data_IF_368901249694
#
_entry.id   IF_368901249694
#
_cell.length_a   1.000
_cell.length_b   1.000
_cell.length_c   1.000
_cell.angle_alpha   90.00
_cell.angle_beta   90.00
_cell.angle_gamma   90.00
#
_symmetry.space_group_name_H-M   'P 1'
#
loop_
_entity.id
_entity.type
_entity.pdbx_description
1 polymer ?
#
# COMPACT_ATOMS: atom_id res chain seq x y z
N UNK A 1 -13.83 29.22 -5.49
CA UNK A 1 -13.91 28.06 -6.46
C UNK A 1 -12.98 27.71 -6.91
N UNK A 2 -12.85 26.10 -6.65
CA UNK A 2 -11.58 25.00 -7.00
C UNK A 2 -11.97 25.18 -8.56
N UNK A 3 -10.80 25.06 -9.12
CA UNK A 3 -10.33 24.59 -10.17
C UNK A 3 -9.99 22.88 -10.95
N UNK A 4 -10.37 22.09 -9.74
CA UNK A 4 -10.28 20.63 -9.97
C UNK A 4 -11.80 19.94 -9.98
N UNK A 5 -12.07 19.17 -10.93
CA UNK A 5 -13.34 18.37 -10.51
C UNK A 5 -12.59 17.33 -9.67
N UNK A 6 -11.45 16.63 -9.72
CA UNK A 6 -10.80 15.68 -9.29
C UNK A 6 -10.00 15.70 -8.80
N UNK A 7 -9.50 14.67 -7.00
CA UNK A 7 -8.23 14.46 -6.85
C UNK A 7 -7.66 13.23 -6.48
N UNK A 8 -6.68 12.81 -6.74
CA UNK A 8 -5.83 11.43 -6.78
C UNK A 8 -5.18 11.28 -5.50
N UNK A 9 -5.46 10.49 -4.55
CA UNK A 9 -4.84 10.56 -3.37
C UNK A 9 -3.54 9.02 -3.33
N UNK A 10 -2.73 9.13 -3.07
CA UNK A 10 -1.70 8.12 -2.57
C UNK A 10 -2.24 7.19 -1.00
N UNK A 11 -2.29 6.47 -0.46
CA UNK A 11 -2.67 5.38 0.63
C UNK A 11 -1.91 5.42 1.53
N UNK A 12 -0.80 4.93 1.24
CA UNK A 12 0.39 4.69 2.16
C UNK A 12 1.29 6.10 2.31
N UNK A 13 1.40 5.80 3.96
CA UNK A 13 2.31 7.26 4.05
C UNK A 13 1.65 8.88 4.17
N UNK A 14 0.34 8.64 3.15
CA UNK A 14 -0.25 9.65 2.98
C UNK A 14 -1.99 10.01 3.95
N UNK A 15 -2.81 9.14 3.67
CA UNK A 15 -3.74 8.91 4.16
C UNK A 15 -3.93 7.54 5.93
N UNK A 16 -2.83 6.85 5.42
CA UNK A 16 -2.43 5.81 5.97
C UNK A 16 -1.55 5.42 6.68
N UNK A 17 -1.12 5.67 7.72
CA UNK A 17 0.33 5.17 8.23
C UNK A 17 0.19 3.07 8.52
N UNK A 18 1.46 2.50 7.34
CA UNK A 18 1.45 1.63 6.94
C UNK A 18 2.72 1.09 7.18
N UNK A 19 3.66 1.62 7.39
CA UNK A 19 4.66 1.50 7.63
C UNK A 19 4.92 0.27 8.36
N UNK A 20 4.41 0.35 9.82
CA UNK A 20 4.62 -0.60 10.52
C UNK A 20 4.78 -1.71 10.53
N UNK A 21 3.15 -2.44 9.51
CA UNK A 21 2.85 -3.40 9.20
C UNK A 21 3.60 -3.97 7.83
N UNK A 22 4.14 -3.37 7.09
CA UNK A 22 4.80 -3.65 6.15
C UNK A 22 6.19 -3.92 6.51
N UNK A 23 6.88 -2.65 7.22
CA UNK A 23 8.11 -3.45 7.98
C UNK A 23 8.25 -4.46 8.58
N UNK A 24 7.20 -5.11 9.32
CA UNK A 24 6.99 -6.12 10.20
C UNK A 24 6.82 -7.14 8.97
N UNK A 25 6.28 -7.20 8.11
CA UNK A 25 5.92 -8.69 7.05
C UNK A 25 7.20 -8.34 6.57
N UNK A 26 8.16 -7.73 5.21
CA UNK A 26 9.10 -7.66 4.86
C UNK A 26 10.04 -8.22 5.91
N UNK A 27 10.43 -8.05 7.60
CA UNK A 27 10.84 -8.90 8.08
C UNK A 27 10.92 -10.62 8.03
N UNK A 28 9.66 -10.78 8.19
CA UNK A 28 9.69 -11.75 8.22
C UNK A 28 9.94 -12.48 6.93
N UNK A 29 9.80 -11.99 6.50
CA UNK A 29 9.57 -12.70 4.28
C UNK A 29 11.33 -12.84 4.63
N UNK A 30 11.96 -12.12 4.70
CA UNK A 30 12.97 -11.85 4.67
C UNK A 30 13.72 -13.23 5.49
N UNK A 31 13.70 -13.07 6.87
CA UNK A 31 14.69 -13.96 7.63
C UNK A 31 13.73 -15.54 7.31
N UNK A 32 12.42 -15.75 6.78
CA UNK A 32 11.90 -17.01 5.81
C UNK A 32 12.85 -17.66 4.77
N UNK A 33 13.79 -16.50 4.55
CA UNK A 33 13.75 -16.55 2.55
C UNK A 33 15.75 -16.61 3.16
N UNK A 34 15.82 -16.31 4.16
CA UNK A 34 17.59 -16.36 4.49
C UNK A 34 18.41 -15.25 4.34
N UNK A 35 17.48 -14.19 4.60
CA UNK A 35 18.24 -13.02 4.48
C UNK A 35 18.27 -12.12 5.70
N UNK A 36 19.58 -11.50 5.95
CA UNK A 36 20.01 -10.81 6.82
C UNK A 36 19.24 -9.74 6.91
N UNK A 37 18.74 -8.88 7.61
CA UNK A 37 18.00 -7.16 7.22
C UNK A 37 18.53 -6.14 8.29
N UNK A 38 19.52 -6.80 8.81
CA UNK A 38 20.31 -6.10 10.08
C UNK A 38 20.43 -4.48 9.93
N UNK A 39 21.10 -4.61 8.48
CA UNK A 39 21.82 -3.38 7.76
C UNK A 39 21.42 -2.84 6.83
N UNK A 40 20.35 -3.37 6.78
CA UNK A 40 19.02 -3.06 5.43
C UNK A 40 18.03 -1.69 6.16
N UNK A 41 17.74 -0.82 5.34
CA UNK A 41 16.96 0.16 5.98
C UNK A 41 15.31 -0.10 4.86
N UNK A 42 14.88 -0.62 5.64
CA UNK A 42 13.57 -1.52 5.14
C UNK A 42 12.30 -0.44 4.94
N UNK A 43 12.71 0.91 5.42
CA UNK A 43 11.78 1.54 4.51
C UNK A 43 11.85 2.33 3.19
N UNK A 44 13.14 2.18 2.71
CA UNK A 44 13.27 2.41 1.44
C UNK A 44 12.42 1.68 0.37
N UNK A 45 11.66 0.56 1.28
CA UNK A 45 10.56 -0.86 0.46
C UNK A 45 9.15 0.33 0.46
N UNK A 46 9.20 1.33 1.69
CA UNK A 46 7.12 1.89 1.30
C UNK A 46 7.38 2.52 0.16
N UNK A 47 5.98 2.22 -0.36
CA UNK A 47 5.78 2.64 -2.12
C UNK A 47 6.21 1.87 -2.95
N UNK A 48 7.36 1.25 -3.70
CA UNK A 48 8.03 0.55 -4.75
C UNK A 48 7.32 -0.91 -4.86
N UNK A 49 6.42 -1.63 -5.73
CA UNK A 49 6.32 -2.63 -6.02
C UNK A 49 6.82 -3.66 -5.44
N UNK A 50 6.77 -5.03 -4.97
CA UNK A 50 6.99 -6.01 -4.25
C UNK A 50 8.02 -6.44 -4.98
N UNK A 51 7.83 -6.68 -5.90
CA UNK A 51 8.96 -7.70 -6.82
C UNK A 51 9.93 -6.83 -7.55
N UNK A 52 10.11 -5.74 -7.65
CA UNK A 52 11.31 -4.80 -7.70
C UNK A 52 11.90 -4.37 -6.20
N UNK A 53 11.42 -4.43 -5.04
CA UNK A 53 11.81 -4.48 -3.64
C UNK A 53 12.95 -6.20 -3.84
N UNK A 54 12.21 -7.16 -3.64
CA UNK A 54 12.75 -8.73 -3.58
C UNK A 54 13.61 -8.67 -4.75
N UNK A 55 13.80 -8.14 -5.98
CA UNK A 55 14.29 -7.86 -7.17
C UNK A 55 15.97 -7.44 -6.37
N UNK A 56 15.86 -6.81 -5.46
CA UNK A 56 17.35 -6.07 -5.22
C UNK A 56 18.06 -7.46 -4.72
N UNK A 57 17.42 -8.26 -4.01
CA UNK A 57 18.43 -9.40 -3.02
C UNK A 57 17.99 -10.79 -3.81
N UNK A 58 17.33 -10.96 -4.79
CA UNK A 58 17.19 -12.24 -5.62
C UNK A 58 17.24 -12.17 -6.80
N UNK A 59 18.39 -13.07 -7.60
CA UNK A 59 18.45 -13.08 -8.61
C UNK A 59 17.31 -13.77 -9.58
N UNK A 60 16.67 -14.81 -8.80
CA UNK A 60 15.98 -15.74 -9.36
C UNK A 60 14.50 -15.59 -9.58
N UNK A 61 14.60 -15.45 -10.69
CA UNK A 61 12.47 -14.84 -10.50
C UNK A 61 11.91 -15.88 -9.78
N UNK A 62 12.36 -17.35 -9.87
CA UNK A 62 11.34 -17.97 -8.49
C UNK A 62 11.20 -17.68 -7.31
N UNK A 63 12.22 -17.33 -7.02
CA UNK A 63 12.78 -16.76 -5.55
C UNK A 63 12.05 -15.53 -5.24
N UNK A 64 11.85 -14.58 -6.18
CA UNK A 64 10.94 -13.55 -6.00
C UNK A 64 9.68 -13.83 -5.79
N UNK A 65 9.16 -14.73 -6.56
CA UNK A 65 8.04 -14.81 -6.63
C UNK A 65 7.75 -15.65 -5.20
N UNK A 66 8.09 -16.34 -4.71
CA UNK A 66 8.16 -17.01 -3.29
C UNK A 66 8.35 -16.01 -2.50
N UNK A 67 9.23 -15.01 -2.77
CA UNK A 67 9.13 -14.44 -1.13
C UNK A 67 7.75 -13.20 -1.50
N UNK A 68 7.32 -12.58 -2.46
CA UNK A 68 6.20 -12.10 -3.14
C UNK A 68 4.88 -12.79 -2.46
N UNK A 69 4.61 -13.94 -3.02
CA UNK A 69 3.76 -14.76 -2.43
C UNK A 69 4.16 -14.99 -0.43
N UNK A 70 4.63 -15.45 -0.06
CA UNK A 70 4.72 -15.55 1.24
C UNK A 70 4.57 -13.71 2.04
N UNK A 71 4.53 -12.34 1.39
CA UNK A 71 4.35 -11.42 1.74
C UNK A 71 2.99 -11.41 2.07
N UNK A 72 2.53 -11.66 0.51
CA UNK A 72 0.81 -11.65 0.81
C UNK A 72 0.07 -12.12 1.03
N UNK A 73 0.37 -13.36 1.95
CA UNK A 73 -0.02 -14.21 2.25
C UNK A 73 0.04 -13.93 3.85
N UNK A 74 1.24 -13.24 4.31
CA UNK A 74 1.46 -12.73 5.68
C UNK A 74 0.53 -11.29 6.45
N UNK A 75 0.76 -10.56 5.10
CA UNK A 75 0.19 -8.97 5.33
C UNK A 75 -1.14 -8.97 5.18
N UNK A 76 -1.62 -10.10 4.20
CA UNK A 76 -3.41 -10.49 4.43
C UNK A 76 -3.72 -10.54 6.06
N UNK A 77 -2.97 -11.54 6.29
CA UNK A 77 -3.62 -12.27 7.88
C UNK A 77 -2.98 -10.86 8.91
N UNK A 78 -2.12 -10.49 8.99
CA UNK A 78 -1.30 -9.91 10.07
C UNK A 78 -1.30 -8.35 9.68
N UNK A 79 -0.29 -8.49 8.45
CA UNK A 79 0.39 -6.92 8.29
C UNK A 79 -1.06 -5.61 8.02
N UNK A 80 -1.78 -6.05 7.33
CA UNK A 80 -2.89 -5.18 6.72
C UNK A 80 -3.63 -4.31 8.13
N UNK A 81 -3.38 -5.19 9.11
CA UNK A 81 -4.18 -4.82 10.51
C UNK A 81 -3.16 -3.76 11.09
N UNK A 82 -1.53 -4.38 10.76
CA UNK A 82 -0.68 -2.99 12.26
C UNK A 82 -0.60 -1.58 11.07
N UNK A 83 -1.58 -0.81 10.89
CA UNK A 83 -2.06 0.40 10.46
C UNK A 83 -2.81 1.17 11.13
N UNK A 84 -2.56 2.45 10.86
CA UNK A 84 -3.62 3.45 11.00
C UNK A 84 -3.70 4.50 10.37
N UNK A 85 -5.20 5.07 9.92
CA UNK A 85 -5.58 6.59 9.13
C UNK A 85 -4.70 7.59 10.05
N UNK A 86 -3.94 8.32 9.21
CA UNK A 86 -3.16 9.50 10.01
C UNK A 86 -4.51 10.69 10.52
N UNK A 87 -4.34 11.11 11.79
CA UNK A 87 -4.89 12.41 12.49
C UNK A 87 -6.07 13.27 11.56
N UNK A 88 -7.09 13.35 11.28
CA UNK A 88 -7.51 14.08 10.18
C UNK A 88 -8.01 13.77 8.68
N UNK A 89 -7.45 12.77 8.02
CA UNK A 89 -7.63 12.17 7.40
C UNK A 89 -9.33 11.73 6.80
N UNK A 90 -10.19 11.20 7.80
CA UNK A 90 -11.30 11.21 7.39
C UNK A 90 -12.13 12.50 7.30
N UNK A 91 -12.19 13.73 8.21
CA UNK A 91 -12.09 15.36 8.03
C UNK A 91 -12.13 15.44 6.91
N UNK A 92 -10.52 15.55 6.37
CA UNK A 92 -10.28 16.27 5.13
C UNK A 92 -10.88 15.48 4.05
N UNK A 93 -10.90 14.14 3.99
CA UNK A 93 -11.85 13.89 2.83
C UNK A 93 -13.56 14.57 3.14
N UNK A 94 -13.85 14.38 3.77
CA UNK A 94 -15.09 14.92 4.11
C UNK A 94 -15.65 16.16 3.42
N UNK A 95 -14.69 16.87 3.82
CA UNK A 95 -14.62 18.33 3.39
C UNK A 95 -14.37 18.82 2.06
N UNK A 96 -13.61 17.68 1.28
CA UNK A 96 -12.89 17.80 -0.16
C UNK A 96 -14.77 17.08 -0.81
N UNK A 97 -15.23 16.15 0.12
CA UNK A 97 -16.97 15.38 -0.33
C UNK A 97 -18.04 16.75 -0.64
N UNK A 98 -17.91 17.17 0.22
CA UNK A 98 -18.83 18.52 0.78
C UNK A 98 -18.22 19.55 -0.01
N UNK A 99 -17.47 19.91 -1.02
CA UNK A 99 -17.17 20.80 -2.01
C UNK A 99 -17.68 20.50 -3.29
N UNK A 100 -18.48 19.03 -3.11
CA UNK A 100 -18.54 18.59 -4.71
C UNK A 100 -17.34 18.03 -5.41
N UNK A 101 -16.07 17.77 -4.72
CA UNK A 101 -15.16 16.96 -5.73
C UNK A 101 -15.26 15.52 -5.71
N UNK A 102 -14.63 14.81 -6.85
CA UNK A 102 -14.57 13.82 -6.96
C UNK A 102 -13.44 12.89 -5.92
N UNK A 103 -13.23 11.97 -5.75
CA UNK A 103 -11.98 11.36 -4.51
C UNK A 103 -11.62 10.37 -5.17
N UNK A 104 -10.58 9.94 -5.53
CA UNK A 104 -10.11 8.65 -6.10
C UNK A 104 -8.65 8.33 -5.53
N UNK A 105 -8.28 6.91 -5.08
CA UNK A 105 -6.99 6.76 -4.79
C UNK A 105 -5.89 6.33 -6.15
N UNK A 106 -5.00 6.58 -6.01
CA UNK A 106 -3.78 6.09 -7.08
C UNK A 106 -2.65 5.33 -5.97
N UNK A 107 -2.24 4.24 -5.54
CA UNK A 107 -1.53 3.58 -5.07
C UNK A 107 -0.97 2.50 -6.08
N UNK A 108 0.11 2.19 -5.59
CA UNK A 108 0.99 0.63 -6.13
C UNK A 108 0.95 -0.59 -5.61
N UNK A 109 -0.34 -0.29 -4.33
CA UNK A 109 -0.59 -1.19 -3.33
C UNK A 109 -1.81 -1.79 -4.48
N UNK A 110 -1.59 -3.19 -4.39
CA UNK A 110 -3.05 -3.85 -5.55
C UNK A 110 -4.48 -3.39 -4.95
N UNK A 111 -5.29 -3.32 -6.23
CA UNK A 111 -6.86 -2.81 -5.58
C UNK A 111 -7.17 -4.06 -4.65
N UNK A 112 -6.99 -5.43 -4.66
CA UNK A 112 -7.65 -6.20 -3.52
C UNK A 112 -7.36 -6.43 -2.47
N UNK A 113 -6.21 -5.44 -1.97
CA UNK A 113 -5.68 -5.51 -0.92
C UNK A 113 -5.59 -4.06 0.03
N UNK A 114 -5.89 -2.83 -0.98
CA UNK A 114 -6.06 -1.51 -0.04
C UNK A 114 -7.25 -1.39 -0.19
N UNK A 115 -8.30 -2.26 -1.08
CA UNK A 115 -9.97 -2.02 -0.48
C UNK A 115 -10.05 -2.09 1.02
N UNK A 116 -9.66 -3.77 1.36
CA UNK A 116 -10.56 -4.04 2.43
C UNK A 116 -9.43 -3.31 3.75
N UNK A 117 -8.16 -2.43 3.64
CA UNK A 117 -7.49 -1.91 4.51
C UNK A 117 -8.48 0.01 4.95
N UNK A 118 -8.61 0.46 3.64
CA UNK A 118 -9.74 1.12 3.72
C UNK A 118 -10.96 1.33 4.32
N UNK A 119 -11.75 -0.03 3.95
CA UNK A 119 -12.79 -0.45 4.17
C UNK A 119 -12.69 -0.48 6.05
N UNK A 120 -11.73 -0.84 6.53
CA UNK A 120 -11.69 -1.03 8.36
C UNK A 120 -10.90 0.05 8.69
N UNK A 121 -10.60 0.79 8.12
CA UNK A 121 -10.47 2.33 8.82
C UNK A 121 -11.24 3.53 8.17
N UNK A 122 -12.48 2.65 7.58
CA UNK A 122 -13.62 4.10 7.95
C UNK A 122 -13.05 4.70 6.39
N UNK A 123 -12.40 5.31 6.02
CA UNK A 123 -12.10 5.70 4.67
C UNK A 123 -12.86 5.17 3.01
N UNK A 124 -13.42 4.19 3.26
CA UNK A 124 -13.53 3.76 1.56
C UNK A 124 -14.43 4.64 1.37
N UNK A 125 -15.88 4.92 2.03
CA UNK A 125 -16.91 5.53 1.42
C UNK A 125 -16.47 6.95 0.95
N UNK A 126 -15.29 7.32 1.07
CA UNK A 126 -15.35 8.98 0.79
C UNK A 126 -14.57 8.73 -0.66
N UNK A 127 -14.55 7.80 -1.44
CA UNK A 127 -14.30 7.52 -2.49
C UNK A 127 -15.20 7.18 -3.71
N UNK A 128 -14.88 8.09 -4.67
CA UNK A 128 -15.59 7.68 -5.69
C UNK A 128 -15.04 6.47 -6.22
N UNK A 129 -13.62 6.10 -6.90
CA UNK A 129 -12.91 5.36 -6.80
C UNK A 129 -11.83 5.38 -6.22
N UNK A 130 -11.82 3.74 -6.26
CA UNK A 130 -10.65 3.27 -5.92
C UNK A 130 -9.65 2.17 -6.34
N UNK A 131 -8.64 3.04 -6.75
CA UNK A 131 -7.53 3.20 -8.15
C UNK A 131 -6.27 2.22 -7.12
N UNK A 132 -5.41 1.05 -7.86
CA UNK A 132 -4.38 0.47 -7.10
C UNK A 132 -4.06 -0.37 -8.10
N UNK A 133 -2.93 -1.10 -7.69
CA UNK A 133 -2.14 -2.11 -9.03
C UNK A 133 -2.76 -3.00 -9.23
N UNK A 134 -3.07 -4.00 -10.71
CA UNK A 134 -2.90 -5.77 -10.44
C UNK A 134 -2.31 -6.21 -9.36
N UNK A 135 -2.96 -7.61 -9.43
CA UNK A 135 -1.93 -8.47 -8.12
C UNK A 135 -0.39 -8.93 -9.74
N UNK A 136 -0.51 -8.78 -10.63
CA UNK A 136 0.61 -9.17 -11.49
C UNK A 136 1.47 -8.25 -11.48
N UNK A 137 1.63 -6.87 -10.77
CA UNK A 137 1.68 -5.46 -11.06
C UNK A 137 2.10 -4.94 -12.33
N UNK A 138 1.20 -5.10 -13.28
CA UNK A 138 1.14 -4.88 -14.76
C UNK A 138 0.77 -3.42 -14.76
N UNK A 139 -0.24 -2.47 -13.72
CA UNK A 139 -0.31 -1.74 -13.40
C UNK A 139 0.29 -1.11 -12.09
N UNK A 140 1.30 -0.84 -12.31
CA UNK A 140 2.07 -0.43 -10.88
C UNK A 140 2.61 1.11 -11.22
N UNK A 141 2.34 1.77 -11.87
CA UNK A 141 2.61 3.17 -12.45
C UNK A 141 1.47 3.72 -11.91
N UNK A 142 1.70 4.83 -10.90
CA UNK A 142 0.54 6.04 -10.83
C UNK A 142 0.30 6.71 -12.06
N UNK A 143 -0.27 6.66 -13.27
CA UNK A 143 -0.43 7.38 -14.10
C UNK A 143 -1.63 7.47 -14.37
#
# INVERSE_FOLDING_TARGET
>A
MLNYDAILFDVDGTLIDSAPGIINTLKEVFARMGVDTTNVNLRRYLGPPLRKSFGEHFTDPALIEKATDLYRDSYAVKGSHECAAYPGAAEMLQRLKDAGLVLCTATSKPTQVVTPILEEKGLAGYFDFIGGASMDESRDTKT
#
